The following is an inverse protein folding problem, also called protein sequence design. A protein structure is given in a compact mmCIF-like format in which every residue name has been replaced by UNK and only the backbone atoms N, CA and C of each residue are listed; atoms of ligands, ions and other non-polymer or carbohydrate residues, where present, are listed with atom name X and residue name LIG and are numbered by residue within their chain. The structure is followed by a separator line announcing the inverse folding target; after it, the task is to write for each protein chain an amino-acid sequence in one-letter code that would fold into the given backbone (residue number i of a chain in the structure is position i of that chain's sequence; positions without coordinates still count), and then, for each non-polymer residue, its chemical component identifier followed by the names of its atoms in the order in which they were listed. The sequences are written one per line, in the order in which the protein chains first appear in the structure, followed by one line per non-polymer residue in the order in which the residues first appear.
data_IF_269490689993
#
_entry.id   IF_269490689993
#
_cell.length_a   1.000
_cell.length_b   1.000
_cell.length_c   1.000
_cell.angle_alpha   90.00
_cell.angle_beta   90.00
_cell.angle_gamma   90.00
#
_symmetry.space_group_name_H-M   'P 1'
#
loop_
_entity.id
_entity.type
_entity.pdbx_description
1 polymer ?
#
# COMPACT_ATOMS: atom_id res chain seq x y z
N UNK A 1 15.68 13.64 6.82
CA UNK A 1 14.32 12.94 7.74
C UNK A 1 14.03 11.88 6.63
N UNK A 2 13.22 10.72 7.30
CA UNK A 2 12.78 9.89 6.01
C UNK A 2 11.09 9.58 6.51
N UNK A 3 10.20 9.91 5.89
CA UNK A 3 8.57 10.05 6.14
C UNK A 3 7.57 9.42 4.96
N UNK A 4 6.99 7.77 5.45
CA UNK A 4 6.92 6.82 4.70
C UNK A 4 5.02 6.89 4.61
N UNK A 5 4.46 7.70 5.26
CA UNK A 5 2.86 7.71 5.75
C UNK A 5 2.32 8.26 4.38
N UNK A 6 0.56 8.29 3.79
CA UNK A 6 0.62 9.01 3.10
C UNK A 6 0.26 10.33 2.87
N UNK A 7 0.55 11.09 1.93
CA UNK A 7 0.49 12.38 1.39
C UNK A 7 -0.98 13.03 0.77
N UNK A 8 -1.86 12.10 0.20
CA UNK A 8 -2.90 12.79 0.00
C UNK A 8 -3.61 12.81 -0.05
N UNK A 9 -4.21 14.12 -0.63
CA UNK A 9 -4.93 15.22 0.24
C UNK A 9 -6.59 14.78 0.58
N UNK A 10 -7.00 13.93 0.07
CA UNK A 10 -8.37 12.91 0.53
C UNK A 10 -8.01 11.80 1.68
N UNK A 11 -6.90 11.63 1.63
CA UNK A 11 -6.64 10.85 2.80
C UNK A 11 -6.57 11.78 4.10
N UNK A 12 -7.05 10.30 5.34
CA UNK A 12 -7.53 10.80 6.70
C UNK A 12 -6.44 11.47 7.20
N UNK A 13 -5.40 11.32 6.93
CA UNK A 13 -4.49 11.52 7.78
C UNK A 13 -3.33 12.45 7.31
N UNK A 14 -3.83 13.46 6.23
CA UNK A 14 -2.85 14.46 5.12
C UNK A 14 -2.42 15.23 5.80
N UNK A 15 -3.38 16.39 6.56
CA UNK A 15 -3.24 17.38 7.36
C UNK A 15 -1.98 16.62 8.59
N UNK A 16 -2.43 15.49 9.61
CA UNK A 16 -0.93 15.43 10.48
C UNK A 16 0.35 14.91 9.50
N UNK A 17 0.17 14.39 8.43
CA UNK A 17 1.25 14.06 8.07
C UNK A 17 2.14 14.77 7.59
N UNK A 18 1.77 16.21 6.80
CA UNK A 18 1.82 17.41 6.01
C UNK A 18 2.57 17.98 7.25
N UNK A 19 1.87 18.35 8.50
CA UNK A 19 2.64 18.92 9.31
C UNK A 19 3.59 18.29 10.34
N UNK A 20 3.50 17.36 10.58
CA UNK A 20 5.09 16.32 11.16
C UNK A 20 6.25 16.61 9.78
N UNK A 21 6.33 16.39 8.52
CA UNK A 21 7.00 16.97 7.74
C UNK A 21 7.69 18.49 8.12
N UNK A 22 7.06 19.23 7.91
CA UNK A 22 7.18 20.80 7.82
C UNK A 22 7.57 20.94 9.29
N UNK A 23 7.35 20.37 10.34
CA UNK A 23 8.49 20.70 11.33
C UNK A 23 9.28 20.72 11.97
N UNK A 24 10.08 19.30 10.74
CA UNK A 24 11.50 19.16 10.49
C UNK A 24 12.41 19.45 9.60
N UNK A 25 11.53 20.22 8.83
CA UNK A 25 12.03 20.26 7.01
C UNK A 25 13.42 21.10 7.53
N UNK A 26 13.32 22.22 7.92
CA UNK A 26 14.18 23.05 8.32
C UNK A 26 15.45 22.89 9.39
N UNK A 27 15.27 21.23 9.67
CA UNK A 27 16.19 20.77 10.93
C UNK A 27 16.89 19.86 10.20
N UNK A 28 16.72 19.41 9.16
CA UNK A 28 17.37 18.61 8.30
C UNK A 28 18.03 18.92 7.08
N UNK A 29 19.25 18.12 6.86
CA UNK A 29 20.24 17.77 5.43
C UNK A 29 18.76 17.69 4.26
N UNK A 30 18.45 16.69 4.82
CA UNK A 30 17.47 16.06 3.46
C UNK A 30 15.67 15.38 3.81
N UNK A 31 15.04 15.56 2.95
CA UNK A 31 13.81 14.73 3.27
C UNK A 31 13.64 13.69 2.21
N UNK A 32 13.19 12.02 2.85
CA UNK A 32 13.31 11.49 1.73
C UNK A 32 11.45 10.96 1.99
N UNK A 33 10.67 10.68 1.10
CA UNK A 33 9.51 10.59 0.86
C UNK A 33 9.19 9.60 -0.27
N UNK A 34 7.90 8.95 0.30
CA UNK A 34 7.78 7.48 -0.84
C UNK A 34 6.16 8.11 -1.24
N UNK A 35 6.37 9.79 -1.39
CA UNK A 35 5.38 10.47 -2.91
C UNK A 35 6.29 10.74 -3.52
N UNK A 36 6.36 11.34 -4.57
CA UNK A 36 6.84 12.20 -5.21
C UNK A 36 6.60 13.75 -5.07
N UNK A 37 7.82 14.61 -4.47
CA UNK A 37 7.50 15.62 -3.82
C UNK A 37 7.50 16.36 -5.28
N UNK A 38 7.09 16.37 -6.30
CA UNK A 38 6.93 17.51 -7.64
C UNK A 38 5.45 17.70 -7.24
N UNK A 39 4.99 16.82 -6.67
CA UNK A 39 3.14 17.09 -6.38
C UNK A 39 3.20 17.75 -5.31
N UNK A 40 3.81 17.53 -4.35
CA UNK A 40 3.32 18.48 -2.61
C UNK A 40 4.04 19.83 -2.64
N UNK A 41 2.58 20.20 -2.69
CA UNK A 41 2.96 21.70 -2.84
C UNK A 41 3.43 22.79 -2.01
N UNK A 42 3.03 21.69 -1.03
CA UNK A 42 3.64 22.14 1.02
C UNK A 42 4.56 21.86 0.65
N UNK A 43 5.82 21.81 0.16
CA UNK A 43 7.41 21.63 0.17
C UNK A 43 8.12 22.28 -0.50
N UNK A 44 9.11 23.47 0.47
CA UNK A 44 10.23 23.62 -0.36
C UNK A 44 10.79 23.82 -2.00
N UNK A 45 10.49 24.61 -2.54
CA UNK A 45 11.26 24.43 -3.89
C UNK A 45 12.63 24.27 -3.53
N UNK A 46 13.22 23.11 -2.92
CA UNK A 46 14.61 23.01 -3.24
C UNK A 46 15.04 21.64 -3.46
N UNK A 47 16.20 21.54 -3.57
CA UNK A 47 17.06 19.98 -3.78
C UNK A 47 17.23 19.51 -3.13
N UNK A 48 16.08 19.45 -1.33
CA UNK A 48 16.57 18.74 -0.54
C UNK A 48 15.76 17.65 0.03
N UNK A 49 14.60 17.34 -1.54
CA UNK A 49 13.75 16.74 -1.02
C UNK A 49 13.67 15.74 -2.36
N UNK A 50 13.82 13.94 -2.04
CA UNK A 50 13.73 13.06 -2.49
C UNK A 50 12.57 12.25 -2.10
N UNK A 51 12.47 11.67 -3.49
CA UNK A 51 11.56 10.29 -3.32
C UNK A 51 12.61 9.20 -3.04
N UNK A 52 12.08 8.14 -2.43
CA UNK A 52 12.62 7.16 -1.85
C UNK A 52 11.52 6.41 -2.13
N UNK A 53 11.46 4.58 -2.69
CA UNK A 53 10.33 3.87 -2.66
C UNK A 53 9.97 3.10 -1.46
N UNK A 54 9.18 2.14 -0.76
CA UNK A 54 9.33 1.41 0.25
C UNK A 54 10.59 0.43 -0.10
N UNK A 55 11.24 0.11 0.47
CA UNK A 55 12.35 -0.71 0.40
C UNK A 55 11.67 -2.55 0.19
N UNK A 56 12.41 -3.43 -0.01
CA UNK A 56 12.56 -4.67 -0.13
C UNK A 56 13.28 -5.31 0.64
N UNK A 57 13.09 -6.19 1.70
CA UNK A 57 14.32 -7.12 2.09
C UNK A 57 14.16 -8.27 2.03
N UNK A 58 15.60 -9.26 1.31
CA UNK A 58 15.13 -10.26 0.25
C UNK A 58 15.45 -11.75 1.83
N UNK A 59 15.44 -10.77 3.27
CA UNK A 59 15.24 -11.86 4.60
C UNK A 59 13.98 -11.89 4.57
N UNK A 60 13.43 -11.37 4.06
CA UNK A 60 11.43 -11.38 5.04
C UNK A 60 11.11 -11.64 3.69
N UNK A 61 11.04 -11.03 2.38
CA UNK A 61 10.30 -11.43 1.08
C UNK A 61 11.13 -12.75 0.55
N UNK A 62 10.59 -13.77 0.80
CA UNK A 62 11.27 -15.19 0.43
C UNK A 62 10.54 -16.09 -0.28
N UNK A 63 9.26 -15.70 -0.66
CA UNK A 63 8.34 -16.51 -0.73
C UNK A 63 8.45 -17.24 -2.51
N UNK A 64 9.40 -16.57 -3.50
CA UNK A 64 9.27 -17.05 -4.59
C UNK A 64 8.01 -17.76 -5.22
N UNK A 65 6.68 -16.49 -5.26
CA UNK A 65 5.20 -17.09 -5.80
C UNK A 65 5.32 -17.55 -7.09
N UNK A 66 6.30 -17.02 -7.90
CA UNK A 66 6.42 -16.92 -9.20
C UNK A 66 6.66 -18.38 -10.18
N UNK A 67 7.54 -18.95 -8.92
CA UNK A 67 8.17 -20.63 -9.31
C UNK A 67 7.43 -21.77 -8.82
N UNK A 68 5.86 -21.51 -8.00
CA UNK A 68 5.02 -22.43 -7.20
C UNK A 68 4.09 -22.50 -7.96
N UNK A 69 2.80 -23.53 -7.58
CA UNK A 69 1.51 -23.02 -8.30
C UNK A 69 0.70 -22.79 -6.94
N UNK A 70 0.30 -21.35 -7.38
CA UNK A 70 -0.74 -20.82 -6.08
C UNK A 70 -2.20 -21.23 -6.65
N UNK A 71 -3.09 -21.33 -5.85
CA UNK A 71 -4.47 -21.50 -5.85
C UNK A 71 -5.46 -20.65 -5.45
N UNK A 72 -5.22 -19.25 -5.27
CA UNK A 72 -5.60 -17.57 -5.13
C UNK A 72 -4.92 -16.78 -6.65
N UNK A 73 -5.95 -16.46 -7.18
CA UNK A 73 -5.88 -14.81 -8.06
C UNK A 73 -5.69 -13.70 -7.28
N UNK A 74 -6.17 -13.10 -6.74
CA UNK A 74 -6.29 -12.13 -6.28
C UNK A 74 -5.97 -12.28 -4.71
N UNK A 75 -5.07 -11.04 -3.89
CA UNK A 75 -4.69 -11.21 -2.61
C UNK A 75 -5.24 -10.19 -1.97
N UNK A 76 -5.72 -9.55 -0.98
CA UNK A 76 -5.57 -8.46 -0.25
C UNK A 76 -5.80 -8.42 0.98
N UNK A 77 -5.46 -7.71 1.99
CA UNK A 77 -5.40 -7.52 3.31
C UNK A 77 -5.73 -6.54 3.96
N UNK A 78 -6.47 -5.83 4.47
CA UNK A 78 -7.03 -4.39 5.00
C UNK A 78 -6.49 -4.72 6.74
N UNK A 79 -6.27 -3.56 6.98
CA UNK A 79 -5.96 -3.30 8.73
C UNK A 79 -6.84 -1.63 9.28
N UNK A 80 -7.53 -1.28 8.33
CA UNK A 80 -8.75 -0.33 8.40
C UNK A 80 -9.26 -1.16 9.41
N UNK A 81 -9.50 0.52 10.18
CA UNK A 81 -10.82 0.41 11.19
C UNK A 81 -10.71 -0.75 12.15
N UNK A 82 -9.24 -1.28 12.22
CA UNK A 82 -8.65 -2.48 13.47
C UNK A 82 -8.47 -1.80 14.84
N UNK A 83 -8.61 -2.31 15.93
CA UNK A 83 -8.03 -1.73 17.03
C UNK A 83 -7.54 -3.06 17.96
N UNK A 84 -6.41 -3.34 18.20
CA UNK A 84 -5.82 -4.49 19.11
C UNK A 84 -6.33 -5.47 18.62
N UNK A 85 -6.16 -5.96 16.99
CA UNK A 85 -6.75 -7.04 15.97
C UNK A 85 -8.06 -7.36 16.07
N UNK A 86 -9.03 -5.73 16.00
CA UNK A 86 -10.34 -6.35 16.28
C UNK A 86 -10.76 -5.52 15.07
N UNK A 87 -12.06 -6.08 14.22
CA UNK A 87 -12.61 -4.56 13.25
C UNK A 87 -13.22 -4.12 14.41
N UNK A 88 -13.49 -3.00 13.99
CA UNK A 88 -14.27 -1.84 14.75
C UNK A 88 -15.50 -1.98 13.64
N UNK A 89 -16.95 -1.81 14.06
CA UNK A 89 -18.21 -1.39 13.39
C UNK A 89 -18.09 0.02 12.99
N UNK A 90 -19.02 0.46 11.82
CA UNK A 90 -19.30 1.30 11.50
C UNK A 90 -18.58 2.37 10.76
N UNK A 91 -16.63 2.38 10.84
CA UNK A 91 -15.87 2.98 10.12
C UNK A 91 -15.93 2.35 8.50
N UNK A 92 -16.27 3.38 7.96
CA UNK A 92 -16.10 3.39 5.85
C UNK A 92 -14.92 3.38 5.57
N UNK A 93 -14.23 2.70 4.37
CA UNK A 93 -13.41 2.74 3.53
C UNK A 93 -13.62 2.44 2.34
N UNK A 94 -13.28 3.52 1.68
CA UNK A 94 -13.42 3.71 0.21
C UNK A 94 -13.35 2.27 -0.70
N UNK A 95 -11.88 1.51 -0.50
CA UNK A 95 -11.40 0.95 -1.06
C UNK A 95 -12.63 -0.28 -0.90
N UNK A 96 -13.35 -0.51 0.18
CA UNK A 96 -14.48 -1.36 0.02
C UNK A 96 -15.65 -1.60 -0.90
N UNK A 97 -16.16 -0.06 -1.51
CA UNK A 97 -16.62 -0.27 -2.38
C UNK A 97 -15.97 -0.72 -4.20
N UNK A 98 -15.10 -0.57 -3.93
CA UNK A 98 -13.70 -1.46 -5.14
C UNK A 98 -13.97 -2.57 -5.33
N UNK A 99 -13.81 -3.28 -4.01
CA UNK A 99 -13.37 -4.71 -4.00
C UNK A 99 -14.64 -5.39 -4.50
N UNK A 100 -15.28 -4.66 -3.92
CA UNK A 100 -16.55 -5.42 -3.85
C UNK A 100 -17.25 -5.09 -5.12
N UNK A 101 -17.28 -4.05 -6.18
CA UNK A 101 -17.34 -3.71 -7.81
C UNK A 101 -16.48 -4.83 -8.44
N UNK A 102 -15.12 -5.05 -8.39
CA UNK A 102 -13.81 -5.85 -8.79
C UNK A 102 -14.46 -7.22 -8.50
N UNK A 103 -14.95 -7.53 -7.31
CA UNK A 103 -15.40 -8.84 -7.11
C UNK A 103 -16.69 -9.41 -8.50
N UNK A 104 -17.50 -8.66 -8.67
CA UNK A 104 -18.71 -8.61 -9.24
C UNK A 104 -18.59 -9.20 -10.38
N UNK A 105 -17.83 -8.29 -10.88
CA UNK A 105 -17.32 -7.89 -12.32
C UNK A 105 -16.73 -9.21 -12.81
N UNK A 106 -15.68 -9.85 -11.83
CA UNK A 106 -14.41 -10.85 -12.31
C UNK A 106 -14.95 -12.19 -11.91
N UNK A 107 -16.19 -12.74 -12.19
CA UNK A 107 -16.78 -13.95 -11.48
C UNK A 107 -15.91 -14.93 -11.26
N UNK A 108 -14.52 -14.82 -12.26
CA UNK A 108 -13.92 -16.76 -12.73
C UNK A 108 -12.68 -16.46 -11.66
N UNK A 109 -12.22 -15.68 -11.04
CA UNK A 109 -10.87 -14.82 -10.26
C UNK A 109 -11.75 -14.95 -8.88
N UNK A 110 -10.27 -15.95 -8.56
CA UNK A 110 -10.41 -16.55 -7.07
C UNK A 110 -10.09 -15.12 -6.09
N UNK A 111 -10.66 -14.65 -5.34
CA UNK A 111 -9.81 -13.84 -4.19
C UNK A 111 -10.20 -14.45 -3.01
N UNK A 112 -8.96 -13.92 -2.30
CA UNK A 112 -8.58 -14.20 -0.58
C UNK A 112 -8.77 -13.01 0.01
N UNK A 113 -9.57 -12.27 0.66
CA UNK A 113 -9.89 -10.84 1.23
C UNK A 113 -9.68 -10.26 2.29
N UNK A 114 -9.25 -10.28 3.24
CA UNK A 114 -9.05 -10.27 4.92
C UNK A 114 -9.55 -8.75 5.29
N UNK A 115 -9.89 -8.69 6.63
CA UNK A 115 -10.52 -6.93 7.08
C UNK A 115 -11.52 -6.30 6.45
N UNK A 116 -12.07 -7.69 5.42
CA UNK A 116 -13.64 -6.97 4.85
C UNK A 116 -14.97 -8.08 5.38
N UNK A 117 -16.13 -8.03 5.12
CA UNK A 117 -17.30 -8.26 5.10
C UNK A 117 -17.15 -9.61 6.14
N UNK A 118 -17.11 -8.75 7.57
CA UNK A 118 -16.58 -9.58 8.65
C UNK A 118 -15.55 -10.68 8.94
N UNK A 119 -14.89 -10.68 7.45
CA UNK A 119 -13.60 -11.85 7.91
C UNK A 119 -12.60 -10.33 8.29
N UNK A 120 -11.67 -11.13 9.29
CA UNK A 120 -10.80 -10.52 10.32
C UNK A 120 -9.53 -10.40 9.50
N UNK A 121 -9.03 -9.44 9.53
CA UNK A 121 -7.80 -8.93 9.19
C UNK A 121 -7.28 -10.27 9.94
N UNK A 122 -5.25 -10.33 8.94
CA UNK A 122 -4.45 -11.21 9.47
C UNK A 122 -3.50 -10.27 9.46
N UNK A 123 -2.08 -11.03 10.32
CA UNK A 123 -0.89 -10.01 10.76
C UNK A 123 0.12 -11.58 10.36
N UNK A 124 1.74 -11.10 10.76
CA UNK A 124 2.99 -11.97 10.88
C UNK A 124 2.29 -13.19 9.78
N UNK A 125 2.76 -14.15 10.55
CA UNK A 125 2.88 -15.36 9.82
C UNK A 125 1.74 -15.90 9.41
N UNK A 126 0.67 -15.81 9.34
CA UNK A 126 -0.36 -15.61 8.67
C UNK A 126 -1.25 -14.99 7.41
N UNK A 127 -0.18 -13.98 7.89
CA UNK A 127 -0.27 -12.89 6.27
C UNK A 127 0.45 -13.75 5.65
N UNK A 128 1.99 -14.22 6.25
CA UNK A 128 2.71 -14.79 5.10
C UNK A 128 2.72 -16.17 4.51
N UNK A 129 1.74 -16.69 5.40
CA UNK A 129 1.09 -18.08 5.06
C UNK A 129 -0.12 -18.01 4.16
N UNK A 130 -1.03 -16.77 4.13
CA UNK A 130 -1.54 -16.75 3.01
C UNK A 130 -1.37 -15.85 2.19
N UNK A 131 -0.42 -15.13 1.80
CA UNK A 131 0.18 -14.66 0.33
C UNK A 131 0.86 -15.08 -0.21
N UNK A 132 1.80 -16.49 0.51
CA UNK A 132 2.47 -17.19 -0.08
C UNK A 132 1.52 -18.02 -1.06
N UNK A 133 0.02 -18.21 -1.36
CA UNK A 133 -0.11 -18.84 -1.89
C UNK A 133 -1.54 -18.31 -3.09
N UNK A 134 -1.07 -17.02 -3.26
CA UNK A 134 -1.30 -15.79 -4.26
C UNK A 134 -0.73 -15.84 -5.54
N UNK A 135 -1.10 -15.51 -6.51
CA UNK A 135 -0.65 -15.20 -7.93
C UNK A 135 -0.14 -13.74 -7.81
N UNK A 136 -1.16 -13.16 -7.75
CA UNK A 136 -1.57 -11.65 -7.50
C UNK A 136 -1.55 -10.93 -6.25
N UNK A 137 -1.16 -9.47 -5.87
CA UNK A 137 -1.94 -8.86 -4.56
C UNK A 137 -1.99 -7.46 -5.10
N UNK A 138 -3.31 -7.06 -4.59
CA UNK A 138 -4.07 -6.10 -4.64
C UNK A 138 -3.49 -4.49 -3.67
N UNK A 139 -2.79 -3.64 -4.63
CA UNK A 139 -1.85 -2.77 -3.40
C UNK A 139 -2.96 -1.32 -4.08
N UNK A 140 -3.45 -1.45 -2.81
CA UNK A 140 -4.47 -0.33 -2.96
C UNK A 140 -4.61 0.88 -1.54
N UNK A 141 -3.92 1.78 -1.47
CA UNK A 141 -4.19 2.82 -0.66
C UNK A 141 -5.37 3.38 -0.92
N UNK A 142 -5.38 4.25 0.72
CA UNK A 142 -7.02 4.94 1.45
C UNK A 142 -6.85 6.50 0.51
N UNK A 143 -8.13 7.14 0.42
CA UNK A 143 -8.14 8.29 -0.83
C UNK A 143 -7.81 8.33 -1.91
N UNK A 144 -7.10 9.61 -3.04
CA UNK A 144 -6.98 9.04 -4.31
C UNK A 144 -5.68 8.96 -4.46
N UNK A 145 -5.33 8.12 -5.25
CA UNK A 145 -3.78 7.74 -5.79
C UNK A 145 -3.47 8.94 -5.97
N UNK A 146 -2.22 8.66 -5.85
CA UNK A 146 -1.18 10.27 -5.86
C UNK A 146 0.38 9.38 -6.34
N UNK A 147 0.98 10.54 -7.58
CA UNK A 147 2.61 9.98 -7.70
C UNK A 147 3.38 9.76 -7.12
N UNK A 148 3.76 8.12 -7.49
CA UNK A 148 4.84 7.70 -6.71
C UNK A 148 4.53 7.38 -5.46
N UNK A 149 2.85 7.30 -4.62
CA UNK A 149 2.97 6.55 -3.59
C UNK A 149 2.54 5.44 -3.47
N UNK A 150 2.54 4.44 -2.76
CA UNK A 150 2.19 3.23 -2.28
C UNK A 150 2.08 3.02 -1.12
N UNK A 151 1.49 2.09 -0.51
CA UNK A 151 1.55 1.36 0.82
C UNK A 151 2.74 0.40 0.64
N UNK A 152 3.54 0.23 2.06
CA UNK A 152 4.79 -0.90 2.16
C UNK A 152 4.21 -2.10 1.55
N UNK A 153 2.79 -2.71 1.80
CA UNK A 153 2.51 -3.77 1.14
C UNK A 153 2.73 -3.60 -0.52
N UNK A 154 3.33 -2.73 -1.23
CA UNK A 154 4.15 -3.25 -2.76
C UNK A 154 5.31 -3.79 -2.73
N UNK A 155 6.40 -3.76 -1.33
CA UNK A 155 7.13 -4.33 -1.53
C UNK A 155 7.22 -6.09 -0.46
N UNK A 156 5.97 -6.31 0.26
CA UNK A 156 5.47 -7.74 0.42
C UNK A 156 5.18 -8.30 -1.08
N UNK A 157 4.24 -7.41 -1.68
CA UNK A 157 3.63 -7.79 -3.19
C UNK A 157 4.85 -8.43 -4.07
N UNK A 158 5.35 -7.75 -4.56
CA UNK A 158 6.68 -7.67 -5.73
C UNK A 158 7.84 -8.42 -5.21
N UNK A 159 8.51 -8.19 -3.61
CA UNK A 159 9.58 -8.60 -3.33
C UNK A 159 8.93 -10.29 -3.07
N UNK A 160 7.72 -10.89 -2.42
CA UNK A 160 7.27 -11.92 -2.51
C UNK A 160 7.25 -13.03 -3.82
N UNK A 161 7.11 -11.96 -4.98
CA UNK A 161 6.93 -12.72 -6.31
C UNK A 161 5.88 -12.82 -7.04
N UNK A 162 4.56 -12.26 -6.18
CA UNK A 162 3.44 -11.69 -7.02
C UNK A 162 3.47 -10.62 -8.03
N UNK A 163 2.47 -10.88 -9.08
CA UNK A 163 2.23 -9.63 -9.37
C UNK A 163 1.41 -8.83 -8.81
N UNK A 164 1.82 -7.28 -8.88
CA UNK A 164 1.39 -5.80 -8.35
C UNK A 164 0.45 -5.40 -9.62
N UNK A 165 -0.88 -5.59 -8.33
CA UNK A 165 -1.94 -4.63 -9.17
C UNK A 165 -2.57 -3.33 -8.25
N UNK A 166 -1.88 -2.25 -9.30
CA UNK A 166 -1.71 -0.90 -8.58
C UNK A 166 -2.59 0.31 -9.09
N UNK A 167 -3.16 1.49 -9.06
CA UNK A 167 -3.82 2.58 -9.36
C UNK A 167 -3.21 2.93 -10.50
N UNK A 168 -2.93 2.89 -11.65
CA UNK A 168 -2.71 3.80 -13.06
C UNK A 168 -2.05 5.31 -12.00
N UNK A 169 -2.44 5.76 -11.85
CA UNK A 169 -2.43 7.17 -11.54
C UNK A 169 -1.35 7.62 -10.80
N UNK A 170 -1.17 6.22 -9.82
CA UNK A 170 0.70 6.42 -9.07
C UNK A 170 1.59 6.65 -9.91
N UNK A 171 1.23 6.33 -11.18
CA UNK A 171 2.87 6.23 -12.18
C UNK A 171 3.78 5.45 -11.76
N UNK A 172 3.67 4.18 -11.09
CA UNK A 172 5.08 3.21 -10.56
C UNK A 172 5.35 2.61 -12.16
N UNK A 173 4.29 2.42 -12.96
CA UNK A 173 5.55 2.19 -14.11
C UNK A 173 6.48 2.86 -14.92
N UNK A 174 6.72 4.05 -14.25
CA UNK A 174 7.72 5.03 -14.42
C UNK A 174 9.34 4.03 -13.65
N UNK A 175 9.32 3.34 -13.46
CA UNK A 175 9.92 2.21 -12.42
C UNK A 175 10.16 0.63 -12.95
N UNK A 176 9.57 0.61 -14.20
CA UNK A 176 9.39 -1.01 -14.21
C UNK A 176 9.16 -0.39 -15.78
N UNK A 177 10.48 -1.69 -16.92
CA UNK A 177 10.49 -1.73 -18.31
C UNK A 177 9.57 -2.87 -18.72
#
# INVERSE_FOLDING_TARGET
QWFLDPLNKKGPDYERNKLRILDKINQVDATFITTSPSVLNFLPKNDKNFFIPNPSDPSFETLNNYEKPCNVDVFFALSHGVHRGVLKTGKTDDRINFIRKLRNITADVKFDIYGLDKVQPIWADHYFKTISNAKMGLNLSRGDAIKYYSSDRITQIIGNGLVCLIDEKTEYRDFFS
#
